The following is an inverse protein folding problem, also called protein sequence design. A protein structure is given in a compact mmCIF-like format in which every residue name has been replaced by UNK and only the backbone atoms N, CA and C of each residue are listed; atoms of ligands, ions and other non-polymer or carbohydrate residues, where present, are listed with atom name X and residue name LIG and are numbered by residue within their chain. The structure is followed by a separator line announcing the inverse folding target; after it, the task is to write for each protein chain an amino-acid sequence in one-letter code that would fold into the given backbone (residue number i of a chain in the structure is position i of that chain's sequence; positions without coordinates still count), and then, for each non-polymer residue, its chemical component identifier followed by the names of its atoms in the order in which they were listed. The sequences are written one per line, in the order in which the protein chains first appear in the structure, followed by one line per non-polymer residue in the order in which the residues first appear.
data_IF_082781506421
#
_entry.id   IF_082781506421
#
_cell.length_a   1.000
_cell.length_b   1.000
_cell.length_c   1.000
_cell.angle_alpha   90.00
_cell.angle_beta   90.00
_cell.angle_gamma   90.00
#
_symmetry.space_group_name_H-M   'P 1'
#
loop_
_entity.id
_entity.type
_entity.pdbx_description
1 polymer ?
#
# COMPACT_ATOMS: atom_id res chain seq x y z
N UNK A 1 -2.59 3.97 1.60
CA UNK A 1 -2.40 2.00 1.77
C UNK A 1 -3.20 1.69 2.19
N UNK A 2 -4.06 0.54 1.86
CA UNK A 2 -4.99 0.05 2.19
C UNK A 2 -5.30 -1.48 1.78
N UNK A 3 -5.81 -2.41 2.59
CA UNK A 3 -5.85 -3.93 2.81
C UNK A 3 -7.16 -4.04 1.41
N UNK A 4 -7.92 -3.25 1.64
CA UNK A 4 -9.53 -3.50 0.88
C UNK A 4 -9.61 -2.31 -0.31
N UNK A 5 -8.87 -2.59 -1.29
CA UNK A 5 -8.78 -1.28 -2.66
C UNK A 5 -10.67 -1.57 -2.87
N UNK A 6 -11.16 -2.23 -3.09
CA UNK A 6 -12.48 -1.80 -4.05
C UNK A 6 -13.30 -0.65 -2.69
N UNK A 7 -13.00 -0.88 -1.62
CA UNK A 7 -13.60 0.56 -0.89
C UNK A 7 -13.08 1.80 -1.08
N UNK A 8 -11.87 1.38 -1.14
CA UNK A 8 -10.91 2.49 -1.56
C UNK A 8 -11.63 3.37 -2.84
N UNK A 9 -11.71 2.58 -3.54
CA UNK A 9 -11.83 3.09 -4.98
C UNK A 9 -13.66 3.58 -5.06
N UNK A 10 -13.94 3.19 -4.27
CA UNK A 10 -16.17 3.58 -3.97
C UNK A 10 -15.73 4.74 -3.11
N UNK A 11 -15.03 5.23 -2.30
CA UNK A 11 -15.09 6.22 -1.26
C UNK A 11 -14.21 7.77 -2.14
N UNK A 12 -13.29 7.05 -3.47
CA UNK A 12 -13.06 8.05 -4.17
C UNK A 12 -11.64 8.44 -3.75
N UNK A 13 -10.68 7.33 -2.81
CA UNK A 13 -9.58 7.75 -2.97
C UNK A 13 -8.80 8.19 -3.98
N UNK A 14 -8.28 9.20 -4.22
CA UNK A 14 -6.92 9.62 -5.06
C UNK A 14 -6.05 8.61 -5.20
N UNK A 15 -5.02 8.38 -4.32
CA UNK A 15 -3.88 7.21 -4.25
C UNK A 15 -4.21 6.25 -3.52
N UNK A 16 -3.88 4.85 -3.83
CA UNK A 16 -4.81 3.98 -3.78
C UNK A 16 -3.22 2.79 -3.62
N UNK A 17 -2.30 2.58 -2.58
CA UNK A 17 -1.43 1.78 -2.47
C UNK A 17 -2.10 0.16 -1.69
N UNK A 18 -1.99 -0.94 -2.16
CA UNK A 18 -2.42 -2.16 -1.86
C UNK A 18 -1.66 -2.83 -1.02
N UNK A 19 -2.53 -3.26 -0.01
CA UNK A 19 -1.00 -4.16 1.24
C UNK A 19 -1.38 -4.93 1.32
N UNK A 20 -0.72 -5.69 2.23
CA UNK A 20 -0.72 -7.63 2.07
C UNK A 20 -2.04 -8.39 2.43
N UNK A 21 -2.48 -7.75 3.28
CA UNK A 21 -3.46 -8.89 4.43
C UNK A 21 -3.95 -7.63 5.09
N UNK A 22 -5.30 -8.19 5.98
CA UNK A 22 -6.41 -7.32 6.98
C UNK A 22 -5.88 -7.26 8.57
N UNK A 23 -4.70 -8.43 8.91
CA UNK A 23 -4.68 -8.83 10.49
C UNK A 23 -3.33 -8.15 10.07
N UNK A 24 -2.43 -7.81 9.12
CA UNK A 24 -1.27 -7.33 9.50
C UNK A 24 -0.91 -6.53 7.63
N UNK A 25 -1.46 -5.13 7.75
CA UNK A 25 -1.66 -4.81 6.21
C UNK A 25 -0.18 -4.00 5.92
N UNK A 26 0.59 -3.63 6.58
CA UNK A 26 2.06 -3.99 6.32
C UNK A 26 3.24 -4.49 6.46
N UNK A 27 3.02 -6.17 7.04
CA UNK A 27 3.78 -6.63 7.45
C UNK A 27 3.49 -8.12 6.83
N UNK A 28 4.20 -9.45 7.16
CA UNK A 28 3.69 -10.81 7.13
C UNK A 28 4.67 -11.70 8.39
N UNK A 29 4.09 -11.75 9.00
CA UNK A 29 4.21 -12.70 10.02
C UNK A 29 5.05 -14.02 9.83
N UNK A 30 4.61 -14.87 8.74
CA UNK A 30 4.73 -15.64 8.52
C UNK A 30 6.96 -15.54 7.44
N UNK A 31 7.10 -14.21 7.30
CA UNK A 31 8.25 -14.17 6.92
C UNK A 31 9.24 -13.99 8.06
N UNK A 32 10.68 -14.36 7.99
CA UNK A 32 11.85 -13.70 8.94
C UNK A 32 12.10 -12.12 8.83
N UNK A 33 12.82 -12.13 9.92
CA UNK A 33 12.99 -10.42 10.09
C UNK A 33 13.35 -9.25 8.95
N UNK A 34 14.02 -10.08 8.82
CA UNK A 34 14.73 -8.90 7.65
C UNK A 34 14.07 -9.12 6.19
N UNK A 35 13.30 -10.04 5.81
CA UNK A 35 12.12 -10.27 4.73
C UNK A 35 10.90 -9.53 4.99
N UNK A 36 10.67 -9.50 6.70
CA UNK A 36 9.59 -8.95 6.65
C UNK A 36 9.63 -7.59 6.95
N UNK A 37 11.25 -6.55 7.04
CA UNK A 37 11.26 -5.60 7.16
C UNK A 37 11.52 -5.07 5.92
N UNK A 38 12.32 -5.56 4.77
CA UNK A 38 12.34 -5.23 3.78
C UNK A 38 10.98 -5.22 3.09
N UNK A 39 9.90 -6.01 2.92
CA UNK A 39 8.05 -5.73 2.45
C UNK A 39 7.81 -4.34 3.21
N UNK A 40 8.07 -4.17 4.54
CA UNK A 40 7.40 -2.76 4.74
C UNK A 40 7.97 -2.17 4.39
N UNK A 41 9.00 -1.78 4.40
CA UNK A 41 10.49 -0.49 3.83
C UNK A 41 9.48 -0.87 2.54
N UNK A 42 9.63 -1.61 1.15
CA UNK A 42 8.79 -1.39 0.18
C UNK A 42 7.89 -0.80 0.21
N UNK A 43 6.74 -0.76 0.79
CA UNK A 43 5.24 -0.27 0.87
C UNK A 43 5.45 0.81 1.36
N UNK A 44 5.98 1.31 2.34
CA UNK A 44 6.33 2.55 2.59
C UNK A 44 7.17 3.19 1.59
N UNK A 45 8.20 3.21 1.15
CA UNK A 45 8.74 3.84 -0.23
C UNK A 45 7.45 3.74 -1.42
N UNK A 46 6.97 2.70 -2.20
CA UNK A 46 6.13 3.23 -2.93
C UNK A 46 4.65 3.75 -2.54
N UNK A 47 4.27 4.01 -1.38
CA UNK A 47 3.37 5.30 -0.57
C UNK A 47 4.09 6.65 -0.45
N UNK A 48 5.31 6.50 -0.31
CA UNK A 48 5.84 7.90 -0.21
C UNK A 48 6.09 8.54 -2.29
N UNK A 49 6.39 7.73 -2.76
CA UNK A 49 6.44 7.89 -4.30
C UNK A 49 5.23 8.63 -4.62
N UNK A 50 3.93 7.72 -4.01
CA UNK A 50 2.77 7.91 -4.54
C UNK A 50 2.10 9.50 -4.26
N UNK A 51 2.76 9.67 -3.20
CA UNK A 51 2.23 11.10 -2.61
C UNK A 51 3.01 12.06 -3.30
N UNK A 52 4.18 11.76 -3.83
CA UNK A 52 4.76 13.16 -4.69
C UNK A 52 4.89 12.91 -6.04
N UNK A 53 3.60 11.52 -6.79
CA UNK A 53 3.11 12.03 -8.25
C UNK A 53 2.00 12.81 -8.28
N UNK A 54 1.83 13.38 -9.18
CA UNK A 54 0.55 13.94 -9.96
C UNK A 54 -0.60 12.64 -10.56
N UNK A 55 -1.34 13.35 -9.72
CA UNK A 55 -2.58 12.35 -10.01
C UNK A 55 -3.98 13.18 -10.68
N UNK A 56 -4.77 12.76 -11.87
CA UNK A 56 -5.98 13.60 -12.57
C UNK A 56 -6.94 12.32 -12.14
N UNK A 57 -7.06 10.91 -11.77
CA UNK A 57 -7.92 9.91 -11.34
C UNK A 57 -7.42 9.40 -10.45
N UNK A 58 -8.26 8.18 -10.08
CA UNK A 58 -7.72 7.72 -9.15
C UNK A 58 -6.93 6.75 -9.16
N UNK A 59 -5.66 6.72 -8.83
CA UNK A 59 -4.77 5.88 -9.30
C UNK A 59 -4.21 4.80 -8.53
N UNK A 60 -4.10 3.35 -8.89
CA UNK A 60 -3.39 2.49 -7.96
C UNK A 60 -2.02 2.13 -7.80
N UNK A 61 -1.11 2.29 -7.26
CA UNK A 61 0.24 1.98 -7.10
C UNK A 61 0.79 0.81 -7.26
N UNK A 62 1.30 0.05 -8.09
CA UNK A 62 1.63 -1.28 -8.18
C UNK A 62 3.08 -1.54 -7.59
#
# INVERSE_FOLDING_TARGET
MCTVTPISMTVGANRIVPTIAIPHPLGNPALDKDEEYALRKSLVKKALEALTTEVDKQTIFE
#
